data_IF_548309699226
#
_entry.id   IF_548309699226
#
_cell.length_a   1.000
_cell.length_b   1.000
_cell.length_c   1.000
_cell.angle_alpha   90.00
_cell.angle_beta   90.00
_cell.angle_gamma   90.00
#
_symmetry.space_group_name_H-M   'P 1'
#
loop_
_entity.id
_entity.type
_entity.pdbx_description
1 polymer ?
#
# COMPACT_ATOMS: atom_id res chain seq x y z
N UNK A 1 15.48 18.69 -31.91
CA UNK A 1 14.70 18.56 -30.80
C UNK A 1 15.30 17.33 -29.99
N UNK A 2 16.05 17.55 -28.75
CA UNK A 2 16.94 16.56 -28.00
C UNK A 2 15.85 15.37 -27.88
N UNK A 3 15.84 14.26 -28.37
CA UNK A 3 14.81 13.18 -27.45
C UNK A 3 15.19 13.30 -26.08
N UNK A 4 14.75 13.00 -25.08
CA UNK A 4 14.65 12.88 -23.51
C UNK A 4 15.03 11.08 -23.67
N UNK A 5 15.72 10.81 -23.26
CA UNK A 5 16.16 9.13 -22.99
C UNK A 5 14.94 8.52 -22.37
N UNK A 6 14.13 7.20 -23.18
CA UNK A 6 13.32 6.62 -22.75
C UNK A 6 13.39 6.39 -21.02
N UNK A 7 12.69 6.86 -20.36
CA UNK A 7 12.89 6.45 -18.79
C UNK A 7 12.54 4.71 -18.80
N UNK A 8 13.59 4.27 -18.20
CA UNK A 8 13.43 2.31 -18.46
C UNK A 8 12.09 2.32 -17.49
N UNK A 9 11.86 1.37 -18.51
CA UNK A 9 10.35 0.48 -17.77
C UNK A 9 10.74 -0.42 -16.44
N UNK A 10 11.97 -0.56 -16.92
CA UNK A 10 12.85 -1.32 -15.26
C UNK A 10 12.35 -0.04 -13.88
N UNK A 11 12.12 0.96 -14.07
CA UNK A 11 12.07 2.20 -13.27
C UNK A 11 10.64 2.14 -12.81
N UNK A 12 9.74 2.14 -13.26
CA UNK A 12 7.74 2.05 -12.68
C UNK A 12 7.98 1.00 -12.58
N UNK A 13 8.28 -0.59 -13.45
CA UNK A 13 8.29 -1.92 -12.76
C UNK A 13 8.79 -2.02 -10.85
N UNK A 14 10.26 -1.43 -10.80
CA UNK A 14 11.10 -1.28 -9.52
C UNK A 14 10.05 -0.15 -8.61
N UNK A 15 9.64 0.41 -8.73
CA UNK A 15 8.92 1.04 -8.08
C UNK A 15 7.62 0.65 -7.08
N UNK A 16 6.60 0.43 -8.91
CA UNK A 16 5.35 -0.47 -7.89
C UNK A 16 5.40 -1.76 -7.50
N UNK A 17 6.93 -2.41 -7.88
CA UNK A 17 7.27 -3.57 -6.77
C UNK A 17 7.50 -3.27 -4.90
N UNK A 18 8.01 -2.20 -5.25
CA UNK A 18 8.49 -0.95 -3.81
C UNK A 18 6.99 -0.78 -3.13
N UNK A 19 6.11 -0.31 -3.99
CA UNK A 19 4.95 0.28 -3.61
C UNK A 19 4.01 -0.97 -2.74
N UNK A 20 4.17 -2.02 -3.64
CA UNK A 20 3.70 -3.49 -2.93
C UNK A 20 4.05 -3.88 -2.11
N UNK A 21 5.46 -3.77 -1.76
CA UNK A 21 6.20 -4.61 -0.40
C UNK A 21 5.68 -3.62 0.53
N UNK A 22 5.44 -2.47 0.24
CA UNK A 22 4.65 -1.65 1.54
C UNK A 22 2.93 -1.79 1.97
N UNK A 23 2.84 -1.69 0.84
CA UNK A 23 0.83 -2.12 0.95
C UNK A 23 0.96 -3.57 1.36
N UNK A 24 1.81 -4.48 1.37
CA UNK A 24 1.37 -5.91 2.03
C UNK A 24 1.52 -5.84 3.74
N UNK A 25 2.77 -5.28 4.33
CA UNK A 25 2.11 -4.78 5.86
C UNK A 25 1.12 -4.38 6.02
N UNK A 26 0.86 -3.27 5.55
CA UNK A 26 -0.28 -2.68 5.89
C UNK A 26 -1.46 -3.01 6.08
N UNK A 27 -2.06 -3.90 4.42
CA UNK A 27 -3.21 -4.58 4.30
C UNK A 27 -3.26 -6.25 5.16
N UNK A 28 -2.17 -6.55 5.78
CA UNK A 28 -2.13 -7.86 6.42
C UNK A 28 -1.59 -7.48 7.89
N UNK A 29 -1.07 -6.70 8.25
CA UNK A 29 -0.60 -6.33 8.98
C UNK A 29 -1.25 -5.43 10.50
N UNK A 30 -2.25 -4.66 9.08
CA UNK A 30 -3.83 -3.55 9.70
C UNK A 30 -4.75 -4.90 10.54
N UNK A 31 -5.12 -5.97 9.96
CA UNK A 31 -6.23 -6.97 10.54
C UNK A 31 -5.29 -7.37 11.58
N UNK A 32 -4.29 -7.99 11.51
CA UNK A 32 -3.76 -8.49 12.81
C UNK A 32 -3.85 -7.96 14.31
N UNK A 33 -3.37 -6.13 13.48
CA UNK A 33 -3.17 -5.38 14.88
C UNK A 33 -4.75 -4.98 15.04
N UNK A 34 -5.74 -5.27 14.54
CA UNK A 34 -6.97 -5.05 15.06
C UNK A 34 -7.55 -5.58 16.03
N UNK A 35 -6.65 -7.12 15.49
CA UNK A 35 -7.42 -8.52 16.90
C UNK A 35 -6.81 -8.71 17.64
N UNK A 36 -5.74 -7.97 17.76
CA UNK A 36 -4.65 -8.44 19.06
C UNK A 36 -5.23 -6.73 19.98
N UNK A 37 -4.88 -5.44 19.44
CA UNK A 37 -5.15 -4.34 20.13
C UNK A 37 -6.16 -3.76 20.00
N UNK A 38 -6.63 -3.70 18.94
CA UNK A 38 -7.87 -2.30 18.01
C UNK A 38 -9.02 -2.77 18.69
N UNK A 39 -9.99 -4.64 18.65
CA UNK A 39 -10.67 -5.26 19.44
C UNK A 39 -10.54 -4.77 20.42
N UNK A 40 -9.72 -5.40 21.35
CA UNK A 40 -10.03 -5.30 22.88
C UNK A 40 -9.93 -3.82 23.38
N UNK A 41 -9.19 -3.12 22.51
CA UNK A 41 -8.98 -1.32 23.10
C UNK A 41 -10.53 -1.01 22.72
N UNK A 42 -11.47 -1.45 21.85
CA UNK A 42 -12.78 -1.48 21.04
C UNK A 42 -13.68 -2.06 22.60
N UNK A 43 -13.49 -2.74 22.83
CA UNK A 43 -13.90 -3.49 24.46
C UNK A 43 -13.85 -2.44 25.75
N UNK A 44 -12.49 -2.02 25.35
CA UNK A 44 -12.51 -0.70 26.41
C UNK A 44 -13.18 0.46 26.38
N UNK A 45 -14.29 0.72 25.35
CA UNK A 45 -14.94 1.59 25.22
C UNK A 45 -13.57 2.81 24.48
N UNK A 46 -12.17 2.60 23.88
CA UNK A 46 -11.13 3.56 23.14
C UNK A 46 -11.59 3.23 21.34
N UNK A 47 -11.90 3.97 20.75
CA UNK A 47 -12.23 4.02 19.56
C UNK A 47 -11.00 4.53 18.96
N UNK A 48 -10.27 4.91 19.29
CA UNK A 48 -9.00 5.50 18.23
C UNK A 48 -8.02 4.68 17.84
N UNK A 49 -7.37 3.47 18.69
CA UNK A 49 -7.00 2.40 18.34
C UNK A 49 -7.45 1.08 17.35
N UNK A 50 -8.38 1.13 17.25
CA UNK A 50 -9.71 0.69 16.20
C UNK A 50 -9.61 1.24 14.75
N UNK A 51 -9.65 2.18 14.93
CA UNK A 51 -9.92 3.25 14.12
C UNK A 51 -8.64 3.30 13.40
N UNK A 52 -7.31 3.61 14.09
CA UNK A 52 -5.95 3.45 13.43
C UNK A 52 -5.32 2.35 12.48
N UNK A 53 -6.18 1.36 13.35
CA UNK A 53 -5.69 -0.11 12.70
C UNK A 53 -6.71 -0.01 11.26
N UNK A 54 -7.73 0.27 11.06
CA UNK A 54 -8.77 0.52 9.94
C UNK A 54 -7.82 0.98 8.76
N UNK A 55 -7.53 2.12 9.22
CA UNK A 55 -6.75 3.54 8.48
C UNK A 55 -5.95 2.92 7.94
N UNK A 56 -4.87 1.97 8.65
CA UNK A 56 -3.73 1.77 7.99
C UNK A 56 -3.92 0.21 6.96
N UNK A 57 -5.36 -0.12 7.07
CA UNK A 57 -5.98 -1.40 6.01
C UNK A 57 -6.10 -0.66 4.86
N UNK A 58 -7.13 0.51 5.12
CA UNK A 58 -7.61 1.04 3.78
C UNK A 58 -6.19 1.90 3.13
N UNK A 59 -5.10 2.37 3.48
CA UNK A 59 -4.20 3.49 2.79
C UNK A 59 -3.21 2.27 2.11
N UNK A 60 -3.31 0.59 3.25
CA UNK A 60 -2.53 -0.75 2.35
C UNK A 60 -2.94 -0.56 0.83
N UNK A 61 -4.40 -0.82 0.86
CA UNK A 61 -5.67 -0.99 -0.25
C UNK A 61 -4.74 -0.15 -1.01
N UNK A 62 -5.25 1.52 -0.99
CA UNK A 62 -4.80 2.21 -2.22
C UNK A 62 -3.94 2.31 -2.43
N UNK A 63 -2.41 1.90 -1.60
CA UNK A 63 -1.47 2.21 -1.93
C UNK A 63 -0.76 0.21 -2.98
N UNK A 64 -1.37 -0.24 -2.63
CA UNK A 64 -1.67 -1.52 -3.10
C UNK A 64 -2.08 -1.71 -4.73
N UNK A 65 -3.21 -0.90 -4.86
CA UNK A 65 -3.55 -0.32 -6.33
C UNK A 65 -2.83 0.57 -7.12
N UNK A 66 -2.32 1.56 -6.22
CA UNK A 66 -1.14 2.52 -7.01
C UNK A 66 -0.09 1.19 -7.68
N UNK A 67 0.47 0.47 -6.63
CA UNK A 67 1.63 -0.09 -6.84
C UNK A 67 1.59 -1.27 -8.23
N UNK A 68 0.13 -1.74 -8.45
CA UNK A 68 -0.37 -2.60 -9.42
C UNK A 68 -0.03 -1.81 -10.58
N UNK A 69 -1.07 -0.84 -10.83
CA UNK A 69 -1.43 0.34 -11.51
C UNK A 69 0.25 0.77 -12.00
N UNK A 70 1.55 1.36 -11.18
CA UNK A 70 2.76 1.39 -11.62
C UNK A 70 3.23 0.50 -12.30
N UNK A 71 2.77 -0.73 -11.98
CA UNK A 71 3.75 -2.07 -12.93
C UNK A 71 3.04 -2.17 -14.19
N UNK A 72 1.60 -1.96 -14.45
CA UNK A 72 0.92 -2.29 -15.49
C UNK A 72 1.48 -0.98 -15.95
N UNK A 73 1.57 -0.10 -16.08
CA UNK A 73 2.31 0.44 -16.98
C UNK A 73 3.45 0.63 -17.04
N UNK A 74 4.30 0.62 -16.24
CA UNK A 74 5.98 -0.34 -16.65
C UNK A 74 5.91 -1.08 -17.88
N UNK A 75 4.87 -2.25 -17.93
CA UNK A 75 4.93 -3.27 -18.66
C UNK A 75 4.02 -2.73 -19.60
N UNK A 76 3.27 -2.03 -20.23
CA UNK A 76 1.98 -1.66 -20.94
C UNK A 76 2.34 -0.74 -21.67
N UNK A 77 2.75 0.45 -21.04
CA UNK A 77 2.93 2.00 -21.58
C UNK A 77 4.55 2.31 -21.14
N UNK A 78 4.90 1.88 -22.51
CA UNK A 78 6.67 2.42 -22.80
C UNK A 78 6.82 3.96 -22.36
#
# INVERSE_FOLDING_TARGET
MKKLPDKPANNAIMQGAFLLSLAFPLMFGGPAMYFWIGAPALADGQWLTPALCILAMASGVVIGFIGIKTILRGIFED
#
